data_IF_761540314394
#
_entry.id   IF_761540314394
#
_cell.length_a   1.000
_cell.length_b   1.000
_cell.length_c   1.000
_cell.angle_alpha   90.00
_cell.angle_beta   90.00
_cell.angle_gamma   90.00
#
_symmetry.space_group_name_H-M   'P 1'
#
loop_
_entity.id
_entity.type
_entity.pdbx_description
1 polymer ?
#
# COMPACT_ATOMS: atom_id res chain seq x y z
N UNK A 1 -23.44 -7.93 23.24
CA UNK A 1 -22.44 -7.54 23.17
C UNK A 1 -21.31 -8.28 22.16
N UNK A 2 -22.08 -7.66 21.07
CA UNK A 2 -20.93 -8.13 19.91
C UNK A 2 -19.30 -8.19 19.91
N UNK A 3 -18.88 -9.37 20.28
CA UNK A 3 -17.22 -9.45 20.76
C UNK A 3 -16.54 -8.45 19.53
N UNK A 4 -16.26 -7.51 19.81
CA UNK A 4 -15.69 -6.66 19.17
C UNK A 4 -13.91 -7.15 18.97
N UNK A 5 -13.97 -8.07 18.11
CA UNK A 5 -12.87 -8.72 17.17
C UNK A 5 -11.80 -7.86 17.33
N UNK A 6 -10.41 -7.75 18.35
CA UNK A 6 -9.58 -6.96 17.99
C UNK A 6 -8.54 -7.18 16.62
N UNK A 7 -9.12 -6.20 16.15
CA UNK A 7 -7.86 -5.37 14.75
C UNK A 7 -6.55 -4.64 14.42
N UNK A 8 -5.98 -5.35 13.83
CA UNK A 8 -4.61 -4.80 14.10
C UNK A 8 -4.47 -3.91 13.02
N UNK A 9 -3.64 -1.93 13.44
CA UNK A 9 -3.72 -1.13 12.29
C UNK A 9 -1.80 -1.36 11.98
N UNK A 10 -2.11 -1.85 10.51
CA UNK A 10 -0.34 -1.72 10.05
C UNK A 10 -0.01 -0.88 9.18
N UNK A 11 0.87 0.14 9.63
CA UNK A 11 1.93 1.31 8.87
C UNK A 11 2.40 1.30 7.43
N UNK A 12 2.44 1.97 6.43
CA UNK A 12 3.60 1.88 5.54
C UNK A 12 3.58 3.28 5.04
N UNK A 13 4.96 4.15 5.36
CA UNK A 13 5.10 5.74 5.30
C UNK A 13 6.48 5.97 4.32
N UNK A 14 6.36 7.19 3.59
CA UNK A 14 7.60 7.47 3.34
C UNK A 14 8.27 8.90 4.08
N UNK A 15 7.64 8.71 5.67
CA UNK A 15 8.15 10.11 6.07
C UNK A 15 9.40 9.87 6.70
N UNK A 16 10.11 8.70 7.00
CA UNK A 16 11.32 8.76 7.15
C UNK A 16 12.04 8.57 8.71
N UNK A 17 12.95 8.49 9.33
CA UNK A 17 13.79 8.79 10.75
C UNK A 17 13.47 9.97 11.09
N UNK A 18 13.66 11.23 10.44
CA UNK A 18 13.57 12.51 10.52
C UNK A 18 12.16 12.79 10.27
N UNK A 19 11.25 12.17 9.99
CA UNK A 19 9.69 12.45 10.25
C UNK A 19 9.02 11.52 10.92
N UNK A 20 9.80 11.41 11.97
CA UNK A 20 9.08 10.00 12.85
C UNK A 20 8.29 10.47 13.70
N UNK A 21 8.16 12.13 14.25
CA UNK A 21 7.12 12.91 14.70
C UNK A 21 5.83 12.78 14.23
N UNK A 22 5.45 12.64 12.45
CA UNK A 22 4.85 12.64 11.76
C UNK A 22 3.78 11.44 11.99
N UNK A 23 4.79 10.06 12.12
CA UNK A 23 4.41 8.86 12.49
C UNK A 23 3.65 8.41 13.77
N UNK A 24 4.57 9.33 14.90
CA UNK A 24 4.30 9.62 16.34
C UNK A 24 2.47 9.77 16.70
N UNK A 25 2.51 11.21 15.88
CA UNK A 25 1.06 12.02 15.72
C UNK A 25 -0.23 11.34 15.21
N UNK A 26 0.05 10.25 14.16
CA UNK A 26 -1.00 9.82 13.42
C UNK A 26 -1.54 8.62 14.62
N UNK A 27 -0.20 7.20 15.10
CA UNK A 27 -0.66 6.78 16.25
C UNK A 27 -1.31 7.34 17.70
N UNK A 28 -1.14 8.30 17.66
CA UNK A 28 -1.53 9.24 19.02
C UNK A 28 -3.01 9.61 18.45
N UNK A 29 -3.40 9.80 17.07
CA UNK A 29 -4.31 10.03 16.72
C UNK A 29 -5.46 8.63 17.06
N UNK A 30 -4.83 7.71 16.29
CA UNK A 30 -5.65 6.50 16.39
C UNK A 30 -6.11 5.62 17.95
N UNK A 31 -5.00 6.37 18.53
CA UNK A 31 -5.26 5.97 20.04
C UNK A 31 -5.99 6.53 20.76
N UNK A 32 -6.38 7.87 20.30
CA UNK A 32 -7.44 8.40 21.18
C UNK A 32 -8.86 8.13 20.63
N UNK A 33 -9.18 7.47 19.24
CA UNK A 33 -10.07 7.07 19.36
C UNK A 33 -10.27 5.41 19.38
N UNK A 34 -9.52 4.43 19.43
CA UNK A 34 -9.57 3.28 19.89
C UNK A 34 -8.32 3.35 20.64
N UNK A 35 -8.39 3.14 21.94
CA UNK A 35 -7.09 2.68 23.00
C UNK A 35 -6.51 1.56 22.73
N UNK A 36 -7.28 0.55 22.34
CA UNK A 36 -6.55 -0.53 22.68
C UNK A 36 -6.02 -1.18 21.21
N UNK A 37 -6.26 -0.80 20.46
CA UNK A 37 -5.87 -1.06 18.99
C UNK A 37 -4.22 -1.64 19.30
N UNK A 38 -3.81 -2.48 18.15
CA UNK A 38 -2.60 -3.01 18.09
C UNK A 38 -1.65 -2.23 16.79
N UNK A 39 -1.53 -1.31 16.80
CA UNK A 39 -0.35 -0.78 15.95
C UNK A 39 1.04 -1.69 15.46
N UNK A 40 1.19 -1.80 14.07
CA UNK A 40 1.98 -2.34 13.60
C UNK A 40 2.73 -1.56 12.78
N UNK A 41 3.88 -1.28 12.52
CA UNK A 41 4.95 -0.19 11.07
C UNK A 41 5.37 -1.60 10.59
N UNK A 42 5.44 -1.27 9.11
CA UNK A 42 5.63 -2.32 8.02
C UNK A 42 6.87 -1.39 8.26
N UNK A 43 6.75 -0.12 7.38
CA UNK A 43 8.43 0.21 7.05
C UNK A 43 8.07 2.22 6.95
N UNK A 44 8.66 2.84 7.95
CA UNK A 44 8.29 4.30 7.45
C UNK A 44 9.70 4.66 6.83
N UNK A 45 10.14 3.85 5.88
CA UNK A 45 11.92 3.92 5.17
C UNK A 45 11.83 3.89 3.63
N UNK A 46 10.44 4.25 3.14
CA UNK A 46 10.11 3.69 1.47
C UNK A 46 10.89 5.59 0.95
N UNK A 47 11.19 4.99 -0.14
CA UNK A 47 11.74 6.18 -0.98
C UNK A 47 10.98 7.31 -0.73
N UNK A 48 11.08 8.56 -0.20
CA UNK A 48 10.22 9.76 -0.67
C UNK A 48 9.59 9.49 -2.16
N UNK A 49 7.99 9.55 -2.22
CA UNK A 49 7.27 9.30 -3.46
C UNK A 49 7.27 8.30 -4.30
N UNK A 50 7.71 7.36 -3.65
CA UNK A 50 8.23 5.97 -4.31
C UNK A 50 6.66 5.55 -4.44
N UNK A 51 5.93 5.13 -5.34
CA UNK A 51 4.66 4.69 -5.35
C UNK A 51 5.10 3.10 -5.69
N UNK A 52 6.36 2.44 -6.39
CA UNK A 52 6.79 1.49 -6.80
C UNK A 52 7.16 0.97 -5.30
N UNK A 53 7.88 1.16 -4.52
CA UNK A 53 8.70 0.46 -3.57
C UNK A 53 7.70 0.24 -2.65
N UNK A 54 6.31 1.63 -2.49
CA UNK A 54 5.80 1.35 -1.40
C UNK A 54 4.70 0.06 -1.91
N UNK A 55 3.74 0.00 -3.04
CA UNK A 55 3.20 -1.11 -3.52
C UNK A 55 4.41 -2.19 -3.67
N UNK A 56 5.32 -2.78 -3.48
CA UNK A 56 6.00 -3.76 -3.97
C UNK A 56 6.68 -4.07 -2.25
N UNK A 57 6.67 -3.33 -1.35
CA UNK A 57 6.58 -3.43 0.27
C UNK A 57 5.39 -4.62 0.56
N UNK A 58 4.02 -3.59 0.33
CA UNK A 58 3.25 -3.84 0.82
C UNK A 58 2.29 -5.19 0.11
N UNK A 59 2.64 -5.16 -0.90
CA UNK A 59 2.48 -6.84 -1.55
C UNK A 59 3.12 -8.00 -0.80
N UNK A 60 4.46 -7.61 -1.08
CA UNK A 60 5.34 -8.64 -0.12
C UNK A 60 4.91 -8.98 1.60
N UNK A 61 4.13 -8.32 1.60
CA UNK A 61 3.53 -8.43 3.34
C UNK A 61 2.67 -8.43 3.87
N UNK A 62 1.84 -8.03 3.33
CA UNK A 62 0.21 -7.89 4.14
C UNK A 62 -0.11 -9.22 4.14
N UNK A 63 -0.25 -10.40 3.47
CA UNK A 63 -0.80 -11.12 3.59
C UNK A 63 -0.36 -12.39 4.90
N UNK A 64 1.11 -11.91 5.58
CA UNK A 64 1.14 -12.33 6.85
C UNK A 64 0.84 -11.44 8.00
N UNK A 65 -0.37 -10.88 8.08
CA UNK A 65 -0.88 -10.17 9.00
C UNK A 65 -2.02 -11.20 9.12
N UNK A 66 -2.60 -10.78 10.86
CA UNK A 66 -3.83 -11.26 10.77
C UNK A 66 -4.91 -11.07 9.85
N UNK A 67 -6.28 -11.91 9.26
CA UNK A 67 -7.65 -11.06 8.76
C UNK A 67 -7.81 -10.22 9.37
N UNK A 68 -8.30 -9.32 8.82
CA UNK A 68 -9.28 -7.81 8.62
C UNK A 68 -8.46 -7.21 9.66
N UNK A 69 -7.34 -7.07 9.50
CA UNK A 69 -5.82 -5.93 9.82
C UNK A 69 -6.16 -5.15 8.58
N UNK A 70 -5.76 -3.85 9.10
CA UNK A 70 -6.31 -2.52 8.24
C UNK A 70 -4.89 -1.42 7.71
N UNK A 71 -4.30 -1.50 6.68
CA UNK A 71 -3.29 -0.93 6.35
C UNK A 71 -3.65 0.72 5.97
N UNK A 72 -2.58 1.17 6.84
CA UNK A 72 -2.57 2.84 6.48
C UNK A 72 -0.93 3.03 5.75
N UNK A 73 -1.29 3.59 4.50
CA UNK A 73 -0.30 3.37 3.00
C UNK A 73 -0.28 4.82 3.16
N UNK A 74 0.70 5.18 3.17
CA UNK A 74 0.87 7.44 3.33
C UNK A 74 2.09 7.27 2.58
N UNK A 75 2.47 7.20 0.99
CA UNK A 75 2.76 7.42 0.36
C UNK A 75 2.46 8.25 -0.90
N UNK A 76 2.48 9.57 -0.53
CA UNK A 76 1.46 10.45 -1.47
C UNK A 76 1.97 11.96 -1.64
N UNK A 77 2.78 12.17 -2.54
CA UNK A 77 3.17 13.36 -3.82
C UNK A 77 1.84 13.70 -3.45
N UNK A 78 0.57 13.48 -3.58
CA UNK A 78 -0.84 14.43 -4.01
C UNK A 78 -1.03 15.52 -3.30
N UNK A 79 -0.97 15.30 -1.66
CA UNK A 79 -1.65 15.27 -0.45
C UNK A 79 -1.89 17.07 -1.09
N UNK A 80 -3.09 17.20 -0.07
CA UNK A 80 -4.05 18.19 -0.53
C UNK A 80 -3.94 18.37 -1.98
N UNK A 81 -4.25 17.97 -2.45
CA UNK A 81 -4.97 18.06 -3.87
C UNK A 81 -6.51 17.48 -4.27
N UNK A 82 -7.16 17.52 -5.42
CA UNK A 82 -8.71 16.97 -5.73
C UNK A 82 -8.06 15.74 -4.97
N UNK A 83 -7.18 14.32 -5.62
CA UNK A 83 -7.13 13.16 -5.07
C UNK A 83 -7.57 12.56 -3.88
N UNK A 84 -8.43 11.31 -4.35
CA UNK A 84 -9.64 10.48 -3.73
C UNK A 84 -8.35 9.93 -2.36
N UNK A 85 -8.80 9.75 -1.09
CA UNK A 85 -8.51 8.75 -0.16
C UNK A 85 -9.61 7.85 -0.46
N UNK A 86 -8.55 6.64 -0.66
CA UNK A 86 -9.48 5.41 -1.39
C UNK A 86 -9.44 4.39 0.30
N UNK A 87 -10.46 3.93 0.50
CA UNK A 87 -11.06 3.07 1.83
C UNK A 87 -11.77 1.79 0.90
N UNK A 88 -10.53 0.74 0.94
CA UNK A 88 -10.87 -0.91 0.53
C UNK A 88 -10.38 -1.95 1.01
N UNK A 89 -11.79 -3.07 0.57
CA UNK A 89 -11.58 -4.64 0.91
C UNK A 89 -11.76 -5.51 0.49
N UNK A 90 -10.46 -6.64 0.30
CA UNK A 90 -10.11 -7.11 -0.28
C UNK A 90 -11.00 -8.50 0.17
N UNK A 91 -11.17 -9.76 -1.16
CA UNK A 91 -11.79 -10.94 -0.94
C UNK A 91 -11.30 -11.96 0.07
N UNK A 92 -9.73 -11.30 0.80
CA UNK A 92 -9.68 -12.36 1.86
C UNK A 92 -9.71 -11.49 3.07
N UNK A 93 -10.47 -10.62 2.89
CA UNK A 93 -10.69 -9.89 4.40
C UNK A 93 -9.70 -8.35 4.85
N UNK A 94 -9.07 -8.11 4.17
CA UNK A 94 -8.06 -7.23 4.28
C UNK A 94 -8.48 -5.80 4.35
N UNK A 95 -8.17 -4.93 4.52
CA UNK A 95 -8.86 -3.17 4.80
C UNK A 95 -7.65 -2.79 4.46
N UNK A 96 -7.45 -1.70 3.43
CA UNK A 96 -6.39 -0.98 3.13
C UNK A 96 -6.83 1.23 2.95
N UNK A 97 -6.37 2.07 3.47
CA UNK A 97 -6.88 3.01 3.39
C UNK A 97 -5.20 4.38 3.02
N UNK A 98 -5.79 4.77 2.17
CA UNK A 98 -4.17 5.47 1.34
C UNK A 98 -4.80 6.25 0.45
N UNK A 99 -3.98 7.06 -0.66
CA UNK A 99 -4.29 7.51 -1.79
C UNK A 99 -4.76 6.87 -3.13
N UNK A 100 -5.47 7.22 -3.93
CA UNK A 100 -5.78 6.89 -5.35
C UNK A 100 -4.68 7.07 -6.09
N UNK A 101 -3.51 6.66 -5.86
CA UNK A 101 -2.28 7.21 -6.91
C UNK A 101 -1.37 6.04 -7.89
N UNK A 102 -2.22 5.17 -7.44
CA UNK A 102 -2.05 3.77 -8.00
C UNK A 102 -1.20 2.86 -7.14
N UNK A 103 -0.96 3.05 -6.16
CA UNK A 103 0.10 2.02 -5.35
C UNK A 103 -0.89 0.88 -4.89
N UNK A 104 -2.30 1.12 -4.84
CA UNK A 104 -3.40 -0.28 -4.57
C UNK A 104 -3.72 -1.06 -5.70
N UNK A 105 -3.62 -0.52 -6.87
CA UNK A 105 -3.36 -1.20 -8.06
C UNK A 105 -2.28 -1.83 -8.59
N UNK A 106 -1.45 -1.49 -7.92
CA UNK A 106 -0.01 -2.42 -8.01
C UNK A 106 0.04 -3.29 -6.98
N UNK A 107 -0.26 -3.25 -6.23
CA UNK A 107 -0.24 -4.07 -4.85
C UNK A 107 -1.13 -5.07 -4.71
N UNK A 108 -2.46 -4.91 -5.25
CA UNK A 108 -3.79 -5.73 -4.75
C UNK A 108 -3.99 -6.96 -6.00
N UNK A 109 -4.02 -6.27 -7.46
CA UNK A 109 -3.82 -6.40 -8.20
C UNK A 109 -5.28 -6.80 -8.64
N UNK A 110 -5.99 -7.94 -8.86
CA UNK A 110 -8.25 -7.63 -8.67
C UNK A 110 -8.29 -8.82 -7.77
N UNK A 111 -7.91 -8.14 -6.54
CA UNK A 111 -8.33 -9.23 -4.82
C UNK A 111 -9.51 -8.03 -4.85
N UNK A 112 -9.54 -6.67 -4.85
CA UNK A 112 -10.13 -5.79 -4.22
C UNK A 112 -12.04 -6.46 -4.69
N UNK A 113 -12.79 -6.39 -3.63
CA UNK A 113 -13.77 -7.04 -3.10
C UNK A 113 -14.65 -5.72 -2.82
N UNK A 114 -14.62 -4.49 -2.41
CA UNK A 114 -14.79 -2.84 -2.18
C UNK A 114 -14.01 -2.34 -2.09
N UNK A 115 -14.78 -0.77 -2.70
CA UNK A 115 -13.80 0.13 -2.89
C UNK A 115 -15.40 1.47 -2.44
N UNK A 116 -14.33 2.48 -1.33
CA UNK A 116 -15.21 3.33 -0.69
C UNK A 116 -14.42 4.87 -1.03
N UNK A 117 -15.03 5.82 -1.38
CA UNK A 117 -13.61 7.16 -1.08
C UNK A 117 -14.12 7.91 0.26
N UNK A 118 -13.44 8.06 1.40
CA UNK A 118 -13.37 8.92 2.12
C UNK A 118 -13.93 9.57 1.90
N UNK A 119 -15.32 10.23 2.41
CA UNK A 119 -15.65 11.55 2.21
C UNK A 119 -16.64 11.98 3.75
N UNK A 120 -16.97 11.02 4.59
CA UNK A 120 -17.40 11.93 5.76
C UNK A 120 -16.81 12.26 6.95
N UNK A 121 -17.09 13.45 6.89
CA UNK A 121 -15.92 14.03 7.59
C UNK A 121 -16.25 14.13 9.33
N UNK A 122 -17.62 13.82 9.75
CA UNK A 122 -17.64 13.49 10.88
C UNK A 122 -16.94 12.11 11.29
N UNK A 123 -15.58 11.40 10.43
CA UNK A 123 -15.04 10.59 11.18
C UNK A 123 -13.38 11.25 10.51
N UNK A 124 -13.37 12.63 10.21
CA UNK A 124 -11.95 13.02 10.63
C UNK A 124 -11.70 13.80 11.56
N UNK A 125 -10.59 13.80 11.77
CA UNK A 125 -10.12 14.99 13.00
C UNK A 125 -10.17 16.24 12.52
N UNK A 126 -10.57 17.20 13.44
CA UNK A 126 -10.63 18.53 13.11
C UNK A 126 -9.36 19.61 13.65
N UNK A 127 -9.55 20.20 13.18
CA UNK A 127 -9.14 20.38 11.62
C UNK A 127 -8.65 19.76 11.03
N UNK A 128 -9.21 19.97 9.93
CA UNK A 128 -8.37 18.79 8.59
C UNK A 128 -7.15 19.63 7.99
N UNK A 129 -6.01 18.83 7.73
CA UNK A 129 -4.79 19.88 7.54
C UNK A 129 -4.54 19.57 5.69
N UNK A 130 -4.19 20.21 5.01
CA UNK A 130 -3.74 20.27 4.02
C UNK A 130 -2.93 19.36 3.40
N UNK A 131 -1.88 18.96 4.34
CA UNK A 131 -0.36 18.56 4.31
C UNK A 131 -0.53 17.32 4.73
N UNK A 132 -1.35 17.14 5.75
CA UNK A 132 -0.99 15.81 6.88
C UNK A 132 -2.24 15.08 6.39
N UNK A 133 -2.77 14.24 5.66
CA UNK A 133 -4.20 13.56 5.69
C UNK A 133 -4.02 12.37 6.65
N UNK A 134 -2.54 12.08 6.69
CA UNK A 134 -2.53 10.36 7.14
C UNK A 134 -2.68 10.63 8.78
N UNK A 135 -2.61 12.20 9.06
CA UNK A 135 -2.64 12.32 10.76
C UNK A 135 -4.41 12.67 10.76
N UNK A 136 -4.84 13.06 9.67
CA UNK A 136 -5.88 13.96 10.18
C UNK A 136 -7.29 13.16 9.49
N UNK A 137 -7.19 12.88 8.24
CA UNK A 137 -8.03 11.31 7.91
C UNK A 137 -8.07 10.15 7.73
N UNK A 138 -6.90 9.24 7.43
CA UNK A 138 -6.68 8.11 7.17
C UNK A 138 -6.38 7.20 8.76
N UNK A 139 -5.89 8.04 9.52
CA UNK A 139 -5.66 7.25 11.25
C UNK A 139 -7.06 7.36 11.21
N UNK A 140 -7.56 8.54 12.27
CA UNK A 140 -9.12 8.18 12.25
C UNK A 140 -9.44 7.26 11.77
N UNK A 141 -10.12 7.26 10.42
CA UNK A 141 -10.88 6.45 9.66
C UNK A 141 -10.17 4.65 9.97
N UNK A 142 -8.91 4.57 9.59
CA UNK A 142 -8.63 3.10 10.31
C UNK A 142 -9.04 2.95 11.70
N UNK A 143 -8.91 3.68 12.76
CA UNK A 143 -9.49 3.53 13.90
C UNK A 143 -11.42 3.52 14.26
N UNK A 144 -12.15 4.03 13.37
CA UNK A 144 -13.10 3.78 13.17
C UNK A 144 -14.07 2.82 12.65
N UNK A 145 -12.99 2.00 11.93
CA UNK A 145 -12.82 0.63 10.55
C UNK A 145 -12.70 -0.69 12.16
N UNK A 146 -11.55 -0.29 12.92
CA UNK A 146 -11.11 -1.15 14.03
C UNK A 146 -12.26 -1.14 14.93
N UNK A 147 -13.10 -0.85 15.09
CA UNK A 147 -13.76 -0.27 16.38
C UNK A 147 -15.14 -0.97 15.69
N UNK A 148 -15.39 -1.05 14.07
CA UNK A 148 -16.74 -1.90 14.17
C UNK A 148 -17.41 -1.09 13.06
N UNK A 149 -16.87 0.29 12.66
CA UNK A 149 -18.06 1.43 12.02
C UNK A 149 -17.45 0.75 10.49
N UNK A 150 -19.26 0.32 9.52
CA UNK A 150 -19.19 0.20 8.56
C UNK A 150 -18.62 1.05 7.70
N UNK A 151 -18.62 0.08 6.43
CA UNK A 151 -17.52 1.10 5.72
C UNK A 151 -18.39 2.30 4.53
N UNK A 152 -19.58 1.82 4.60
CA UNK A 152 -20.89 2.69 3.77
C UNK A 152 -21.04 3.93 4.58
N UNK A 153 -20.64 4.51 5.86
CA UNK A 153 -20.36 5.40 6.94
C UNK A 153 -19.68 6.31 6.35
N UNK A 154 -18.45 5.69 5.93
CA UNK A 154 -17.37 6.42 5.84
C UNK A 154 -16.99 7.39 4.56
N UNK A 155 -17.97 7.01 3.77
CA UNK A 155 -18.11 7.62 2.40
C UNK A 155 -18.86 6.85 0.94
N UNK A 156 -19.31 7.20 -0.18
CA UNK A 156 -19.94 6.95 -1.00
C UNK A 156 -19.08 5.59 -1.40
N UNK A 157 -19.30 4.69 -2.09
CA UNK A 157 -18.65 3.29 -2.88
C UNK A 157 -18.22 4.02 -4.24
N UNK A 158 -17.24 3.52 -4.61
CA UNK A 158 -16.33 3.45 -5.69
C UNK A 158 -16.42 2.35 -6.57
N UNK A 159 -16.47 2.13 -8.56
CA UNK A 159 -16.43 1.56 -9.07
C UNK A 159 -14.91 0.75 -8.87
N UNK A 160 -14.35 -0.24 -8.32
CA UNK A 160 -13.00 -0.87 -8.34
C UNK A 160 -12.25 -0.75 -9.84
N UNK A 161 -12.61 -0.81 -10.75
CA UNK A 161 -12.42 -0.22 -12.11
C UNK A 161 -12.23 1.06 -11.98
N UNK A 162 -12.58 2.38 -11.59
CA UNK A 162 -12.09 3.63 -11.59
C UNK A 162 -11.23 3.83 -10.83
N UNK A 163 -10.22 3.08 -9.78
CA UNK A 163 -9.59 3.44 -9.03
C UNK A 163 -8.50 3.62 -10.50
N UNK A 164 -7.30 4.33 -10.17
CA UNK A 164 -6.02 4.69 -11.05
C UNK A 164 -5.22 3.57 -10.87
N UNK A 165 -4.96 3.31 -12.32
CA UNK A 165 -4.16 1.95 -12.71
C UNK A 165 -2.72 2.59 -12.95
N UNK A 166 -1.38 1.74 -12.16
CA UNK A 166 -0.54 1.89 -12.35
C UNK A 166 0.27 0.32 -12.97
N UNK A 167 1.09 0.45 -13.96
CA UNK A 167 1.91 -0.45 -14.68
C UNK A 167 3.04 -0.77 -14.39
N UNK A 168 4.10 -1.52 -14.33
CA UNK A 168 5.00 -1.79 -14.83
C UNK A 168 5.90 -2.51 -15.72
N UNK A 169 7.03 -1.50 -16.31
CA UNK A 169 7.74 -2.16 -17.49
C UNK A 169 8.14 -3.25 -17.42
N UNK A 170 7.48 -4.32 -18.33
CA UNK A 170 7.73 -5.61 -18.44
C UNK A 170 7.58 -6.06 -20.23
N UNK A 171 8.73 -5.81 -20.86
CA UNK A 171 8.58 -6.14 -22.26
C UNK A 171 10.09 -7.38 -22.61
N UNK A 172 9.44 -8.40 -23.19
CA UNK A 172 10.45 -8.95 -23.89
C UNK A 172 10.54 -8.79 -25.40
N UNK A 173 12.03 -9.23 -25.42
CA UNK A 173 12.30 -9.36 -26.58
C UNK A 173 13.32 -10.55 -26.65
N UNK A 174 12.35 -11.77 -27.61
CA UNK A 174 13.05 -12.63 -27.39
C UNK A 174 14.08 -13.02 -28.77
N UNK A 175 14.39 -12.40 -29.64
CA UNK A 175 15.10 -12.37 -30.93
C UNK A 175 16.55 -12.19 -30.42
N UNK A 176 16.80 -10.86 -29.78
CA UNK A 176 17.55 -10.19 -28.49
C UNK A 176 18.29 -10.62 -27.60
N UNK A 177 17.35 -11.14 -27.09
CA UNK A 177 17.39 -11.86 -25.42
C UNK A 177 17.32 -10.90 -24.74
N UNK A 178 16.69 -9.75 -24.73
CA UNK A 178 16.80 -8.78 -23.98
C UNK A 178 15.40 -8.63 -22.94
N UNK A 179 15.35 -8.05 -22.08
CA UNK A 179 13.88 -8.08 -20.92
C UNK A 179 14.38 -6.78 -20.68
N UNK A 180 12.95 -5.85 -20.87
CA UNK A 180 13.05 -4.37 -20.44
C UNK A 180 12.00 -4.69 -19.40
N UNK A 181 12.49 -4.35 -17.73
CA UNK A 181 12.30 -4.29 -16.71
C UNK A 181 11.63 -3.30 -16.05
N UNK A 182 11.38 -3.39 -14.54
CA UNK A 182 11.27 -2.38 -13.45
C UNK A 182 11.80 -2.97 -12.51
N UNK A 183 12.91 -2.24 -12.04
CA UNK A 183 13.35 -2.23 -10.44
C UNK A 183 12.66 -2.04 -9.51
N UNK A 184 11.89 -2.77 -8.51
CA UNK A 184 10.85 -2.57 -7.66
C UNK A 184 11.28 -1.76 -6.15
N UNK A 185 12.24 -2.66 -6.15
CA UNK A 185 13.36 -2.53 -4.60
C UNK A 185 14.77 -2.58 -4.96
N UNK A 186 15.35 -2.08 -3.82
CA UNK A 186 16.82 -2.14 -3.70
C UNK A 186 16.87 -2.31 -2.12
N UNK A 187 17.31 -3.46 -1.63
CA UNK A 187 17.45 -3.57 -0.57
C UNK A 187 18.93 -3.11 0.27
N UNK A 188 19.30 -3.16 1.38
CA UNK A 188 20.05 -2.56 2.38
C UNK A 188 21.38 -3.50 2.03
N UNK A 189 21.34 -4.89 1.51
CA UNK A 189 22.26 -5.83 1.31
C UNK A 189 23.01 -5.45 -0.36
N UNK A 190 21.83 -4.94 -1.06
CA UNK A 190 22.31 -4.13 -2.45
C UNK A 190 21.76 -5.34 -3.86
N UNK A 191 20.73 -6.44 -3.08
CA UNK A 191 19.48 -6.54 -3.60
C UNK A 191 18.98 -5.95 -5.01
N UNK A 192 18.86 -6.26 -5.92
CA UNK A 192 17.68 -5.71 -6.75
C UNK A 192 16.62 -6.57 -6.71
N UNK A 193 15.34 -6.19 -6.36
CA UNK A 193 14.33 -6.87 -6.79
C UNK A 193 13.70 -6.40 -8.16
N UNK A 194 12.99 -7.30 -9.26
CA UNK A 194 12.66 -6.85 -10.45
C UNK A 194 11.19 -7.19 -10.61
N UNK A 195 10.41 -6.95 -11.50
CA UNK A 195 9.10 -7.38 -11.98
C UNK A 195 9.20 -8.71 -12.86
N UNK A 196 10.30 -9.10 -13.28
CA UNK A 196 10.51 -10.68 -13.62
C UNK A 196 9.60 -11.40 -13.09
N UNK A 197 8.87 -12.22 -13.59
CA UNK A 197 8.48 -13.50 -13.38
C UNK A 197 8.82 -14.68 -13.78
N UNK A 198 9.43 -15.91 -12.28
CA UNK A 198 10.03 -16.68 -12.79
C UNK A 198 8.84 -17.66 -12.73
N UNK A 199 8.99 -19.08 -13.10
CA UNK A 199 8.28 -20.30 -12.97
C UNK A 199 9.16 -21.52 -13.25
N UNK A 200 9.61 -22.20 -12.12
CA UNK A 200 10.83 -23.21 -11.74
C UNK A 200 11.67 -23.20 -12.79
N UNK A 201 12.63 -21.31 -12.61
CA UNK A 201 13.47 -20.83 -13.07
C UNK A 201 13.76 -20.25 -13.99
N UNK A 202 12.46 -20.64 -15.21
CA UNK A 202 11.61 -20.12 -16.38
C UNK A 202 11.20 -18.89 -16.32
N UNK A 203 11.80 -18.21 -17.37
CA UNK A 203 11.05 -16.65 -17.26
C UNK A 203 9.82 -16.98 -18.03
N UNK A 204 8.44 -16.28 -17.55
CA UNK A 204 7.21 -16.59 -17.84
C UNK A 204 6.97 -16.24 -18.92
N UNK A 205 6.43 -16.80 -19.69
CA UNK A 205 6.18 -16.54 -21.25
C UNK A 205 6.93 -16.35 -22.21
N UNK A 206 8.48 -17.38 -21.60
CA UNK A 206 9.51 -17.59 -22.64
C UNK A 206 9.95 -19.34 -22.63
N UNK A 207 10.85 -18.93 -23.11
CA UNK A 207 11.68 -20.33 -22.87
C UNK A 207 13.13 -20.01 -22.33
N UNK A 208 13.37 -19.20 -21.92
CA UNK A 208 14.60 -18.89 -21.37
C UNK A 208 14.45 -19.63 -19.88
N UNK A 209 15.53 -20.12 -19.72
CA UNK A 209 15.64 -20.98 -17.80
C UNK A 209 16.93 -19.98 -17.24
N UNK A 210 16.96 -19.40 -16.08
CA UNK A 210 18.08 -19.37 -15.21
C UNK A 210 18.94 -20.42 -14.77
N UNK A 211 20.28 -20.34 -15.01
CA UNK A 211 20.81 -21.41 -14.69
C UNK A 211 21.69 -21.00 -13.38
N UNK A 212 22.10 -21.58 -12.33
CA UNK A 212 23.08 -21.39 -11.39
C UNK A 212 24.40 -21.18 -12.15
N UNK A 213 25.01 -19.63 -11.92
CA UNK A 213 26.28 -19.20 -12.74
C UNK A 213 26.14 -18.60 -14.08
N UNK A 214 24.99 -18.16 -14.18
CA UNK A 214 24.82 -17.77 -15.52
C UNK A 214 24.67 -15.97 -15.35
N UNK A 215 25.66 -15.56 -16.52
CA UNK A 215 26.23 -13.89 -16.61
C UNK A 215 24.86 -13.25 -16.97
N UNK A 216 24.61 -12.21 -16.45
CA UNK A 216 23.59 -11.27 -16.77
C UNK A 216 24.17 -10.20 -16.61
N UNK A 217 23.79 -9.08 -17.90
CA UNK A 217 24.04 -8.18 -17.70
C UNK A 217 23.32 -7.42 -17.22
N UNK A 218 23.20 -6.32 -16.33
CA UNK A 218 22.01 -5.26 -15.98
C UNK A 218 22.61 -3.57 -16.70
N UNK A 219 21.80 -3.11 -16.95
CA UNK A 219 21.95 -1.97 -18.19
C UNK A 219 20.62 -1.43 -17.46
N UNK A 220 21.53 -0.07 -16.79
CA UNK A 220 20.18 0.76 -16.66
C UNK A 220 20.15 1.93 -17.42
N UNK A 221 19.32 3.18 -18.20
CA UNK A 221 19.20 3.72 -18.86
C UNK A 221 19.23 4.91 -17.42
#
# INVERSE_FOLDING_TARGET
MSDCKERTIALLTDFGLKGAHYVASMKAVIYKIKPTVKIIDISHSVAPFSIIEASYILKSTYFYFPEETIFIVVVDPGVGSDRKILILKTKDNYYFIGPDNGIFSLALNSNISHCFIAKNEEYFRKPTSNTFHGRDIMGPLAAYISSGVPLENLGPPLNFTDIIKSSLIYKINIDDKIIKCTIQYIDDFGNLVTNIKLKNNKIDNTNFHLKQNQKITISID
#
